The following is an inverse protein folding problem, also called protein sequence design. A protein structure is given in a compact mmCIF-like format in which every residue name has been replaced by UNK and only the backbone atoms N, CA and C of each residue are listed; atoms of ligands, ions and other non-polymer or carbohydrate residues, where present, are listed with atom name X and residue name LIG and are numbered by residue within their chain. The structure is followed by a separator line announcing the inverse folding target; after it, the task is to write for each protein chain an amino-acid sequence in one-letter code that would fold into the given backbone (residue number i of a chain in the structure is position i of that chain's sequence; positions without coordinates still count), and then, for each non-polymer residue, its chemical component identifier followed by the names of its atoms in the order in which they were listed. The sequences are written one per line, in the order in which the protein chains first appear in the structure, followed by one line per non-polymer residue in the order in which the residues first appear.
data_IF_956131178740
#
_entry.id   IF_956131178740
#
_cell.length_a   1.000
_cell.length_b   1.000
_cell.length_c   1.000
_cell.angle_alpha   90.00
_cell.angle_beta   90.00
_cell.angle_gamma   90.00
#
_symmetry.space_group_name_H-M   'P 1'
#
loop_
_entity.id
_entity.type
_entity.pdbx_description
1 polymer ?
#
# COMPACT_ATOMS: atom_id res chain seq x y z
N UNK A 1 -20.19 11.88 -18.90
CA UNK A 1 -20.50 11.17 -17.81
C UNK A 1 -20.83 9.46 -17.98
N UNK A 2 -19.97 9.21 -19.06
CA UNK A 2 -19.67 7.72 -19.15
C UNK A 2 -17.69 6.99 -18.79
N UNK A 3 -17.24 8.03 -18.10
CA UNK A 3 -15.89 7.66 -18.02
C UNK A 3 -15.66 6.36 -16.50
N UNK A 4 -16.71 6.73 -15.94
CA UNK A 4 -16.52 5.17 -14.53
C UNK A 4 -17.21 4.13 -14.68
N UNK A 5 -17.63 4.24 -15.45
CA UNK A 5 -18.62 3.21 -16.00
C UNK A 5 -17.93 1.86 -15.87
N UNK A 6 -16.66 1.86 -16.79
CA UNK A 6 -16.10 0.28 -16.78
C UNK A 6 -15.43 0.42 -15.29
N UNK A 7 -15.00 1.49 -14.85
CA UNK A 7 -14.80 1.03 -13.29
C UNK A 7 -15.67 0.60 -12.54
N UNK A 8 -16.88 0.77 -12.10
CA UNK A 8 -17.82 0.21 -11.49
C UNK A 8 -18.09 -1.00 -11.83
N UNK A 9 -18.06 -1.24 -13.35
CA UNK A 9 -18.20 -2.88 -13.66
C UNK A 9 -17.15 -3.86 -13.48
N UNK A 10 -15.68 -3.29 -13.57
CA UNK A 10 -14.96 -3.91 -12.81
C UNK A 10 -14.89 -4.30 -11.38
N UNK A 11 -15.52 -2.89 -10.70
CA UNK A 11 -15.47 -3.48 -9.41
C UNK A 11 -16.37 -4.51 -8.89
N UNK A 12 -17.74 -4.49 -9.75
CA UNK A 12 -18.62 -5.65 -9.58
C UNK A 12 -18.29 -6.63 -10.09
N UNK A 13 -17.10 -7.13 -11.02
CA UNK A 13 -17.26 -8.39 -11.83
C UNK A 13 -15.86 -8.88 -10.41
N UNK A 14 -15.17 -7.88 -9.85
CA UNK A 14 -14.00 -8.58 -8.72
C UNK A 14 -15.13 -8.39 -7.73
N UNK A 15 -15.92 -8.01 -6.88
CA UNK A 15 -16.98 -8.35 -6.10
C UNK A 15 -17.62 -9.43 -6.16
N UNK A 16 -18.24 -9.78 -7.29
CA UNK A 16 -19.00 -11.41 -7.39
C UNK A 16 -17.94 -12.53 -7.52
N UNK A 17 -16.81 -12.18 -7.67
CA UNK A 17 -15.03 -13.49 -8.24
C UNK A 17 -15.50 -13.50 -6.99
N UNK A 18 -14.75 -12.25 -5.64
CA UNK A 18 -13.51 -12.70 -4.66
C UNK A 18 -14.56 -12.73 -3.75
N UNK A 19 -15.99 -12.62 -4.08
CA UNK A 19 -16.70 -12.39 -2.22
C UNK A 19 -16.95 -10.89 -1.86
N UNK A 20 -17.81 -10.25 -0.48
CA UNK A 20 -18.02 -9.31 -0.07
C UNK A 20 -16.62 -8.68 0.50
N UNK A 21 -16.27 -9.49 1.16
CA UNK A 21 -14.95 -9.54 2.18
C UNK A 21 -13.71 -8.70 1.48
N UNK A 22 -13.09 -9.17 0.48
CA UNK A 22 -11.95 -8.93 -1.10
C UNK A 22 -12.44 -7.64 -1.52
N UNK A 23 -13.77 -7.19 -1.82
CA UNK A 23 -14.40 -6.39 -2.20
C UNK A 23 -13.67 -4.84 -1.44
N UNK A 24 -14.70 -5.23 -0.05
CA UNK A 24 -14.43 -4.14 0.78
C UNK A 24 -13.07 -4.03 1.35
N UNK A 25 -11.92 -4.77 1.31
CA UNK A 25 -10.58 -4.94 1.65
C UNK A 25 -9.76 -4.37 0.29
N UNK A 26 -10.11 -4.22 -1.08
CA UNK A 26 -9.54 -3.89 -2.25
C UNK A 26 -9.93 -2.56 -2.20
N UNK A 27 -11.21 -2.26 -2.00
CA UNK A 27 -11.87 -0.59 -1.77
C UNK A 27 -11.22 -0.22 -0.80
N UNK A 28 -11.35 -0.21 0.43
CA UNK A 28 -9.95 0.02 1.70
C UNK A 28 -8.42 0.53 0.92
N UNK A 29 -7.63 -0.35 0.99
CA UNK A 29 -6.69 -0.26 0.26
C UNK A 29 -6.68 0.72 -0.73
N UNK A 30 -7.35 0.49 -1.40
CA UNK A 30 -7.25 1.66 -2.83
C UNK A 30 -7.67 3.44 -2.21
N UNK A 31 -8.63 3.34 -1.55
CA UNK A 31 -8.81 4.48 -0.91
C UNK A 31 -7.70 5.02 0.51
N UNK A 32 -6.97 4.32 0.81
CA UNK A 32 -5.98 4.71 1.44
C UNK A 32 -4.47 5.12 0.40
N UNK A 33 -4.35 4.66 -0.62
CA UNK A 33 -3.03 4.52 -1.48
C UNK A 33 -3.72 5.81 -2.57
N UNK A 34 -5.00 6.36 -2.18
CA UNK A 34 -5.09 7.63 -2.88
C UNK A 34 -4.95 8.72 -1.97
N UNK A 35 -5.48 8.28 -0.63
CA UNK A 35 -5.21 9.59 0.32
C UNK A 35 -4.00 9.84 0.35
N UNK A 36 -2.74 8.96 0.22
CA UNK A 36 -1.31 8.88 0.46
C UNK A 36 -0.64 9.63 -0.64
N UNK A 37 -1.49 9.09 -2.20
CA UNK A 37 -0.98 9.41 -3.49
C UNK A 37 -1.11 11.09 -3.40
N UNK A 38 -2.26 11.51 -3.18
CA UNK A 38 -2.96 12.85 -3.40
C UNK A 38 -1.68 13.80 -2.01
N UNK A 39 -2.19 13.79 -1.49
CA UNK A 39 -1.28 14.34 -0.14
C UNK A 39 0.71 14.31 -0.59
N UNK A 40 0.98 13.31 -0.91
CA UNK A 40 2.80 13.43 -1.58
C UNK A 40 2.67 14.16 -3.11
N UNK A 41 1.91 14.05 -3.75
CA UNK A 41 1.61 15.06 -5.12
C UNK A 41 1.34 16.29 -4.67
N UNK A 42 0.35 16.78 -3.67
CA UNK A 42 0.25 18.47 -3.81
C UNK A 42 1.58 18.81 -2.79
N UNK A 43 2.10 17.90 -1.83
CA UNK A 43 2.94 18.25 -1.42
C UNK A 43 4.41 18.82 -2.45
N UNK A 44 4.65 17.86 -3.35
CA UNK A 44 5.66 17.72 -4.00
C UNK A 44 5.14 19.18 -5.47
N UNK A 45 4.39 19.39 -5.83
CA UNK A 45 3.52 20.10 -6.83
C UNK A 45 3.62 21.51 -5.76
N UNK A 46 3.78 21.68 -5.07
CA UNK A 46 4.08 22.65 -4.22
C UNK A 46 5.88 23.53 -3.67
N UNK A 47 6.27 22.25 -3.68
CA UNK A 47 7.49 22.06 -3.03
C UNK A 47 8.71 22.19 -4.19
N UNK A 48 7.85 21.62 -5.47
CA UNK A 48 8.69 21.14 -7.05
C UNK A 48 9.75 19.87 -6.35
N UNK A 49 9.77 19.53 -5.71
CA UNK A 49 9.98 18.28 -5.19
C UNK A 49 9.21 17.05 -5.35
N UNK A 50 9.67 15.81 -5.95
CA UNK A 50 9.19 14.48 -5.85
C UNK A 50 9.87 13.97 -4.61
N UNK A 51 8.47 14.19 -3.84
CA UNK A 51 9.04 13.66 -2.31
C UNK A 51 9.03 12.32 -1.62
N UNK A 52 8.42 11.77 -3.08
CA UNK A 52 8.59 9.88 -2.39
C UNK A 52 10.06 9.50 -2.95
N UNK A 53 10.86 9.80 -3.82
CA UNK A 53 12.15 10.01 -4.47
C UNK A 53 13.38 10.23 -3.81
N UNK A 54 12.92 11.50 -2.96
CA UNK A 54 13.96 11.92 -1.64
C UNK A 54 14.22 10.85 -0.76
N UNK A 55 15.51 10.74 -0.27
CA UNK A 55 16.01 10.11 0.93
C UNK A 55 15.57 10.76 1.77
N UNK A 56 14.66 11.27 2.43
CA UNK A 56 14.31 11.95 3.85
C UNK A 56 14.73 10.72 4.91
N UNK A 57 14.63 11.26 6.54
CA UNK A 57 14.86 10.62 7.02
C UNK A 57 13.43 9.76 7.66
N UNK A 58 12.98 10.44 7.63
CA UNK A 58 10.88 9.71 7.34
C UNK A 58 11.07 8.61 6.01
N UNK A 59 11.78 8.27 5.19
CA UNK A 59 12.17 7.60 4.22
C UNK A 59 12.60 6.34 4.76
N UNK A 60 13.22 6.55 6.19
CA UNK A 60 13.73 5.58 7.06
C UNK A 60 12.82 4.84 7.81
N UNK A 61 11.40 5.41 8.24
CA UNK A 61 10.61 5.12 9.37
C UNK A 61 9.55 4.21 8.93
N UNK A 62 9.47 2.78 9.02
CA UNK A 62 7.93 1.84 8.41
C UNK A 62 6.64 2.64 8.36
N UNK A 63 6.60 3.93 9.12
CA UNK A 63 5.31 4.10 9.74
C UNK A 63 5.22 4.85 8.32
N UNK A 64 5.98 5.67 8.00
CA UNK A 64 5.94 6.63 6.54
C UNK A 64 5.85 5.68 5.00
N UNK A 65 6.09 4.73 5.22
CA UNK A 65 6.11 3.95 3.88
C UNK A 65 4.97 3.64 3.29
N UNK A 66 3.98 3.30 3.58
CA UNK A 66 2.65 3.40 3.15
C UNK A 66 2.33 4.50 2.47
N UNK A 67 2.43 5.88 2.79
CA UNK A 67 2.40 7.14 2.47
C UNK A 67 3.34 7.22 0.86
N UNK A 68 5.08 6.78 1.63
CA UNK A 68 5.94 6.68 0.57
C UNK A 68 5.87 5.89 -0.78
N UNK A 69 4.87 4.78 -1.02
CA UNK A 69 4.79 4.13 -1.62
C UNK A 69 3.66 4.53 -2.63
N UNK A 70 2.70 5.09 -2.00
CA UNK A 70 1.56 5.63 -2.31
C UNK A 70 2.05 7.02 -3.59
N UNK A 71 2.77 8.12 -2.88
CA UNK A 71 3.72 8.66 -4.06
C UNK A 71 4.82 8.42 -5.15
N UNK A 72 5.33 7.27 -4.64
CA UNK A 72 6.20 6.92 -5.70
C UNK A 72 5.41 6.02 -6.41
N UNK A 73 4.14 5.14 -6.72
CA UNK A 73 3.38 4.58 -7.26
C UNK A 73 2.70 5.67 -8.51
N UNK A 74 2.83 7.10 -8.38
CA UNK A 74 2.30 7.79 -9.23
C UNK A 74 3.71 8.67 -10.05
N UNK A 75 4.98 8.80 -9.23
CA UNK A 75 6.28 9.68 -9.03
C UNK A 75 6.54 8.48 -10.39
N UNK A 76 6.80 7.05 -10.20
CA UNK A 76 7.10 6.51 -11.23
C UNK A 76 6.40 6.24 -12.92
N UNK A 77 5.41 6.93 -12.85
CA UNK A 77 4.65 7.58 -13.93
C UNK A 77 5.26 8.94 -14.84
N UNK A 78 5.57 9.57 -14.03
CA UNK A 78 6.00 10.75 -14.28
C UNK A 78 7.94 10.91 -14.80
N UNK A 79 8.79 10.26 -13.82
CA UNK A 79 10.23 9.89 -14.27
C UNK A 79 10.55 8.57 -13.31
N UNK A 80 10.45 7.54 -14.17
CA UNK A 80 10.64 5.96 -13.96
C UNK A 80 12.43 6.23 -13.41
N UNK A 81 13.04 6.74 -14.48
CA UNK A 81 14.25 6.64 -14.11
C UNK A 81 14.65 7.28 -12.07
N UNK A 82 14.10 8.10 -11.71
CA UNK A 82 14.86 8.62 -10.54
C UNK A 82 13.59 8.04 -9.61
N UNK A 83 12.61 7.51 -10.13
CA UNK A 83 10.84 6.60 -8.89
C UNK A 83 11.21 5.15 -8.76
N UNK A 84 11.78 4.35 -10.11
CA UNK A 84 11.82 3.03 -9.97
C UNK A 84 12.64 2.57 -8.73
N UNK A 85 13.67 3.02 -8.62
CA UNK A 85 14.74 2.51 -7.42
C UNK A 85 14.15 2.67 -5.97
N UNK A 86 13.93 3.92 -5.67
CA UNK A 86 12.85 4.07 -4.51
C UNK A 86 11.89 3.32 -4.32
N UNK A 87 11.26 3.21 -5.11
CA UNK A 87 9.51 2.30 -5.32
C UNK A 87 9.88 0.73 -4.97
N UNK A 88 11.01 0.37 -5.77
CA UNK A 88 11.24 -1.26 -5.50
C UNK A 88 11.91 -1.56 -3.76
N UNK A 89 12.55 -0.50 -3.50
CA UNK A 89 13.57 -0.53 -2.51
C UNK A 89 12.30 -0.24 -0.96
N UNK A 90 11.42 0.64 -0.90
CA UNK A 90 10.30 0.26 -0.49
C UNK A 90 9.74 -0.51 -0.31
N UNK A 91 9.15 -1.10 -1.90
CA UNK A 91 8.43 -2.31 -1.70
C UNK A 91 8.49 -3.55 -1.43
N UNK A 92 10.20 -3.62 -1.26
CA UNK A 92 10.32 -4.90 -0.99
C UNK A 92 10.85 -4.99 0.92
N UNK A 93 11.07 -3.72 1.51
CA UNK A 93 10.98 -3.22 2.97
C UNK A 93 9.73 -3.57 3.40
N UNK A 94 8.51 -3.23 2.75
CA UNK A 94 7.14 -3.33 3.65
C UNK A 94 6.80 -4.94 3.06
N UNK A 95 7.30 -5.42 1.84
CA UNK A 95 7.53 -6.75 2.26
C UNK A 95 7.23 -7.77 3.15
N UNK A 96 8.48 -7.22 3.51
CA UNK A 96 9.58 -8.22 4.40
C UNK A 96 8.98 -8.02 5.59
N UNK A 97 8.66 -6.31 5.95
CA UNK A 97 7.80 -6.46 7.61
C UNK A 97 6.49 -6.97 7.69
N UNK A 98 5.46 -6.92 6.40
CA UNK A 98 4.53 -7.25 6.09
C UNK A 98 4.68 -9.47 6.66
N UNK A 99 5.43 -9.87 6.46
CA UNK A 99 5.81 -11.14 6.29
C UNK A 99 6.01 -11.43 7.71
N UNK A 100 6.92 -10.47 8.17
CA UNK A 100 7.59 -10.90 9.29
C UNK A 100 6.23 -10.70 10.47
N UNK A 101 5.31 -9.80 10.35
CA UNK A 101 4.29 -9.34 11.44
C UNK A 101 3.45 -10.86 11.05
N UNK A 102 3.55 -10.79 9.74
CA UNK A 102 1.97 -12.11 9.54
C UNK A 102 2.96 -13.56 10.21
N UNK A 103 4.26 -13.54 9.95
CA UNK A 103 4.67 -15.13 11.36
C UNK A 103 4.51 -14.67 12.42
N UNK A 104 4.98 -13.77 13.41
CA UNK A 104 4.85 -13.45 14.41
C UNK A 104 3.83 -13.23 14.71
N UNK A 105 2.08 -12.88 14.24
CA UNK A 105 0.91 -13.16 14.10
C UNK A 105 0.80 -14.63 14.37
N UNK A 106 0.63 -15.33 13.59
CA UNK A 106 0.89 -16.71 13.21
C UNK A 106 1.12 -17.60 14.18
N UNK A 107 2.83 -17.49 15.16
CA UNK A 107 3.23 -18.26 15.81
C UNK A 107 2.40 -17.57 17.55
N UNK A 108 2.24 -16.80 17.21
CA UNK A 108 1.35 -16.30 18.79
C UNK A 108 0.00 -16.91 18.92
N UNK A 109 -0.34 -16.90 17.67
CA UNK A 109 -2.35 -17.85 17.41
C UNK A 109 -1.59 -19.02 17.59
N UNK A 110 -0.52 -19.67 16.87
CA UNK A 110 -0.75 -20.91 17.38
C UNK A 110 0.17 -21.64 18.81
N UNK A 111 0.63 -20.53 19.44
CA UNK A 111 0.76 -20.71 20.86
C UNK A 111 -0.23 -20.25 21.94
N UNK A 112 -1.90 -20.10 21.20
CA UNK A 112 -2.57 -20.17 22.28
C UNK A 112 -3.74 -21.36 22.26
N UNK A 113 -3.59 -21.66 20.76
CA UNK A 113 -4.23 -22.58 19.89
C UNK A 113 -3.74 -23.79 21.05
N UNK A 114 -2.21 -24.41 20.85
CA UNK A 114 -1.61 -25.36 21.40
C UNK A 114 -1.77 -25.43 23.25
N UNK A 115 -2.20 -24.26 24.07
CA UNK A 115 -2.82 -24.32 25.08
C UNK A 115 -4.39 -24.36 25.26
N UNK A 116 -5.03 -24.47 24.74
CA UNK A 116 -6.29 -24.74 24.22
C UNK A 116 -6.32 -26.20 24.04
N UNK A 117 -5.93 -27.17 23.79
CA UNK A 117 -6.03 -28.66 23.36
C UNK A 117 -5.39 -29.41 25.10
N UNK A 118 -4.97 -28.92 25.90
CA UNK A 118 -4.69 -29.51 27.14
C UNK A 118 -5.83 -29.30 28.22
N UNK A 119 -6.68 -28.98 27.80
CA UNK A 119 -8.14 -28.88 29.01
C UNK A 119 -9.57 -29.44 28.49
#
# INVERSE_FOLDING_TARGET
MLGSLPLYALGLGVALRLGRNAAIGAGAAGMLLAFFSVGGLAHGLMTGELTGALATPLSWVPLAWPARLGSLGVEVFIDAARAAGPLLTTALASLVLTLAAAAVLLAWFCRFEDGRADA
#
